data_IF_937032821585
#
_entry.id   IF_937032821585
#
_cell.length_a   1.000
_cell.length_b   1.000
_cell.length_c   1.000
_cell.angle_alpha   90.00
_cell.angle_beta   90.00
_cell.angle_gamma   90.00
#
_symmetry.space_group_name_H-M   'P 1'
#
loop_
_entity.id
_entity.type
_entity.pdbx_description
1 polymer ?
#
# COMPACT_ATOMS: atom_id res chain seq x y z
N UNK A 1 13.53 -7.00 19.83
CA UNK A 1 13.71 -4.88 19.92
C UNK A 1 12.07 -5.34 20.25
N UNK A 2 11.45 -4.34 21.08
CA UNK A 2 10.43 -3.92 21.95
C UNK A 2 9.49 -3.54 20.39
N UNK A 3 8.11 -4.28 20.02
CA UNK A 3 7.61 -3.90 18.72
C UNK A 3 6.66 -2.73 18.79
N UNK A 4 6.66 -2.39 20.39
CA UNK A 4 5.85 -1.08 20.36
C UNK A 4 6.82 0.14 20.65
N UNK A 5 8.14 0.08 20.63
CA UNK A 5 9.28 1.00 20.52
C UNK A 5 9.62 0.73 18.96
N UNK A 6 9.30 0.05 18.72
CA UNK A 6 9.64 -0.07 16.55
C UNK A 6 8.53 1.01 16.00
N UNK A 7 7.16 0.97 16.40
CA UNK A 7 6.01 1.26 15.93
C UNK A 7 5.96 2.89 16.73
N UNK A 8 6.39 3.41 17.65
CA UNK A 8 7.09 4.86 18.06
C UNK A 8 8.22 5.68 17.28
N UNK A 9 9.29 5.04 16.93
CA UNK A 9 10.10 5.18 15.93
C UNK A 9 9.80 5.31 14.54
N UNK A 10 8.88 4.33 14.32
CA UNK A 10 8.15 4.49 12.56
C UNK A 10 7.26 5.88 12.43
N UNK A 11 6.93 5.69 13.75
CA UNK A 11 5.80 7.08 13.58
C UNK A 11 6.19 8.54 13.37
N UNK A 12 7.20 8.48 14.09
CA UNK A 12 8.12 9.86 14.48
C UNK A 12 9.00 10.20 13.23
N UNK A 13 9.40 9.26 12.59
CA UNK A 13 10.65 9.39 11.40
C UNK A 13 11.03 7.61 10.65
N UNK A 14 10.05 7.81 9.52
CA UNK A 14 10.09 6.30 9.08
C UNK A 14 11.52 6.41 7.89
N UNK A 15 12.27 5.34 9.08
CA UNK A 15 13.09 5.04 8.15
C UNK A 15 13.38 3.42 7.32
N UNK A 16 13.78 3.54 5.94
CA UNK A 16 13.48 1.90 5.01
C UNK A 16 13.92 0.97 6.34
N UNK A 17 14.65 0.92 7.21
CA UNK A 17 15.36 0.11 7.91
C UNK A 17 13.91 -0.58 8.93
N UNK A 18 13.38 0.93 9.76
CA UNK A 18 12.83 0.56 10.62
C UNK A 18 11.59 -0.20 10.13
N UNK A 19 10.90 0.61 8.66
CA UNK A 19 9.65 -0.16 7.94
C UNK A 19 9.95 -1.54 8.12
N UNK A 20 11.09 -1.83 7.38
CA UNK A 20 11.48 -2.87 6.92
C UNK A 20 11.71 -4.49 8.43
N UNK A 21 11.94 -3.54 9.43
CA UNK A 21 12.00 -4.22 10.50
C UNK A 21 10.86 -4.49 11.03
N UNK A 22 9.57 -3.56 11.13
CA UNK A 22 8.30 -3.92 11.40
C UNK A 22 7.67 -4.74 10.36
N UNK A 23 7.46 -5.05 9.07
CA UNK A 23 7.25 -5.92 8.37
C UNK A 23 7.73 -7.22 8.41
N UNK A 24 9.14 -7.16 8.99
CA UNK A 24 9.77 -8.50 9.63
C UNK A 24 8.62 -9.19 10.46
N UNK A 25 8.61 -8.16 11.58
CA UNK A 25 8.27 -8.68 12.85
C UNK A 25 7.11 -8.43 13.16
N UNK A 26 6.09 -8.04 11.95
CA UNK A 26 4.32 -8.12 12.52
C UNK A 26 4.14 -9.43 12.02
N UNK A 27 4.38 -10.58 12.39
CA UNK A 27 3.96 -11.55 11.47
C UNK A 27 2.82 -12.23 12.35
N UNK A 28 2.72 -12.68 13.56
CA UNK A 28 1.43 -12.86 14.64
C UNK A 28 0.18 -12.08 14.62
N UNK A 29 -1.12 -12.69 14.85
CA UNK A 29 -1.91 -12.13 15.06
C UNK A 29 -1.73 -10.74 16.00
N UNK A 30 -1.49 -10.90 16.90
CA UNK A 30 -1.36 -10.07 18.03
C UNK A 30 -0.10 -8.42 17.28
N UNK A 31 0.79 -9.09 16.90
CA UNK A 31 1.51 -7.81 16.34
C UNK A 31 0.97 -7.01 14.97
N UNK A 32 0.06 -7.93 14.55
CA UNK A 32 -0.91 -7.45 13.67
C UNK A 32 -1.61 -6.37 14.06
N UNK A 33 -2.57 -6.72 15.11
CA UNK A 33 -3.63 -6.05 15.50
C UNK A 33 -3.14 -4.97 16.15
N UNK A 34 -1.86 -5.24 17.11
CA UNK A 34 -1.10 -3.74 17.46
C UNK A 34 -0.55 -2.52 16.33
N UNK A 35 -0.16 -3.11 15.38
CA UNK A 35 0.61 -2.39 14.80
C UNK A 35 -1.11 -1.67 13.43
N UNK A 36 -2.28 -2.30 13.49
CA UNK A 36 -3.46 -1.74 12.55
C UNK A 36 -4.00 -0.88 14.09
N UNK A 37 -3.76 -1.12 15.24
CA UNK A 37 -4.55 -0.38 16.15
C UNK A 37 -3.59 0.88 15.77
N UNK A 38 -2.08 0.80 16.20
CA UNK A 38 -1.52 2.28 16.38
C UNK A 38 -1.22 2.69 15.36
N UNK A 39 -1.81 2.68 13.91
CA UNK A 39 -1.99 2.91 12.36
C UNK A 39 -3.22 3.86 13.06
N UNK A 40 -4.45 3.26 13.17
CA UNK A 40 -5.72 3.71 13.33
C UNK A 40 -5.34 4.93 14.84
N UNK A 41 -4.96 5.07 14.99
CA UNK A 41 -4.65 6.01 16.07
C UNK A 41 -3.50 6.85 15.73
N UNK A 42 -2.74 7.06 15.32
CA UNK A 42 -2.09 7.85 14.60
C UNK A 42 -2.89 8.66 13.25
N UNK A 43 -3.38 8.15 12.37
CA UNK A 43 -4.30 8.64 11.98
C UNK A 43 -5.16 9.61 12.52
N UNK A 44 -6.43 8.99 12.95
CA UNK A 44 -7.46 9.78 13.79
C UNK A 44 -6.71 10.97 14.67
N UNK A 45 -5.42 10.97 14.93
CA UNK A 45 -4.68 12.22 15.75
C UNK A 45 -4.04 12.81 15.11
N UNK A 46 -3.21 12.65 13.59
CA UNK A 46 -2.94 13.35 12.42
C UNK A 46 -3.94 14.15 11.36
N UNK A 47 -4.97 13.32 10.86
CA UNK A 47 -5.97 13.88 10.17
C UNK A 47 -7.22 13.95 10.22
N UNK A 48 -7.91 13.26 11.46
CA UNK A 48 -8.68 13.11 12.58
C UNK A 48 -9.58 12.05 11.24
N UNK A 49 -10.83 11.89 12.06
CA UNK A 49 -11.71 10.84 11.43
C UNK A 49 -12.68 11.50 10.41
N UNK A 50 -11.71 12.00 9.37
CA UNK A 50 -12.08 12.32 7.98
C UNK A 50 -12.09 10.98 6.63
N UNK A 51 -13.22 10.91 6.14
CA UNK A 51 -13.19 10.12 4.68
C UNK A 51 -13.08 11.04 3.63
N UNK A 52 -11.69 11.08 2.84
CA UNK A 52 -11.97 11.78 1.19
C UNK A 52 -12.64 10.62 0.22
N UNK A 53 -13.73 11.35 -0.29
CA UNK A 53 -13.88 10.52 -1.26
C UNK A 53 -13.54 11.53 -2.60
N UNK A 54 -12.86 10.50 -2.84
CA UNK A 54 -11.94 10.48 -4.77
C UNK A 54 -12.94 9.79 -5.46
N UNK A 55 -13.39 10.76 -6.47
CA UNK A 55 -13.75 9.75 -7.70
C UNK A 55 -12.56 10.14 -8.89
N UNK A 56 -12.70 8.69 -9.47
CA UNK A 56 -11.51 8.01 -10.23
C UNK A 56 -12.49 8.11 -12.23
N UNK A 57 -12.35 8.80 -12.56
CA UNK A 57 -13.07 8.37 -14.12
C UNK A 57 -11.71 8.02 -15.18
N UNK A 58 -11.40 6.57 -15.17
CA UNK A 58 -10.54 6.03 -15.77
C UNK A 58 -10.65 5.94 -17.62
N UNK A 59 -10.51 7.05 -18.35
CA UNK A 59 -10.58 7.12 -19.72
C UNK A 59 -10.01 6.27 -20.90
N UNK A 60 -10.82 5.24 -21.32
CA UNK A 60 -9.75 4.19 -22.15
C UNK A 60 -9.52 4.51 -23.18
N UNK A 61 -8.06 3.99 -22.95
CA UNK A 61 -6.94 4.43 -24.14
C UNK A 61 -6.48 3.16 -24.31
N UNK A 62 -5.58 3.26 -25.60
CA UNK A 62 -5.10 1.99 -25.85
C UNK A 62 -3.97 2.36 -25.14
N UNK A 63 -3.70 1.06 -24.45
CA UNK A 63 -2.21 0.99 -23.37
C UNK A 63 -0.66 1.61 -24.48
N UNK A 64 -0.25 2.04 -23.66
CA UNK A 64 1.31 2.55 -24.74
C UNK A 64 2.15 2.29 -24.09
N UNK A 65 1.89 1.34 -23.38
CA UNK A 65 3.04 0.63 -22.04
C UNK A 65 4.08 -0.28 -23.28
N UNK A 66 5.56 0.34 -23.47
CA UNK A 66 6.20 -0.77 -24.15
C UNK A 66 7.00 -2.31 -22.93
N UNK A 67 7.10 -1.31 -22.06
CA UNK A 67 7.33 -2.68 -21.11
C UNK A 67 6.26 -3.45 -20.35
N UNK A 68 6.45 -4.88 -20.12
CA UNK A 68 5.37 -5.57 -19.76
C UNK A 68 5.11 -5.41 -18.34
N UNK A 69 3.92 -4.80 -17.94
CA UNK A 69 3.46 -4.24 -16.60
C UNK A 69 1.94 -6.06 -16.59
N UNK A 70 3.20 -6.80 -16.03
CA UNK A 70 2.54 -8.26 -15.17
C UNK A 70 0.98 -8.51 -14.46
N UNK A 71 1.18 -7.18 -14.01
CA UNK A 71 -0.14 -7.22 -13.37
C UNK A 71 -1.45 -6.28 -13.82
N UNK A 72 -1.24 -5.74 -14.70
CA UNK A 72 -1.46 -4.85 -15.23
C UNK A 72 -2.91 -5.58 -16.28
N UNK A 73 -3.91 -5.51 -16.09
CA UNK A 73 -5.50 -5.46 -17.13
C UNK A 73 -5.20 -4.69 -18.37
N UNK A 74 -5.43 -3.57 -18.42
CA UNK A 74 -4.76 -3.06 -19.59
C UNK A 74 -3.99 -3.17 -20.86
N UNK A 75 -2.84 -3.74 -19.90
CA UNK A 75 -1.90 -4.45 -21.01
C UNK A 75 -1.68 -5.75 -21.32
N UNK A 76 -3.00 -6.58 -20.50
CA UNK A 76 -3.17 -8.32 -21.03
C UNK A 76 -4.13 -7.91 -22.44
N UNK A 77 -4.78 -6.25 -22.22
CA UNK A 77 -5.89 -6.52 -23.30
C UNK A 77 -5.63 -6.28 -24.53
N UNK A 78 -4.30 -5.34 -24.44
CA UNK A 78 -3.22 -4.77 -25.62
C UNK A 78 -3.04 -6.22 -26.27
N UNK A 79 -2.23 -7.36 -25.60
CA UNK A 79 -2.02 -8.31 -26.03
C UNK A 79 -3.40 -9.47 -26.97
N UNK A 80 -4.28 -9.28 -25.94
CA UNK A 80 -6.03 -10.01 -26.40
C UNK A 80 -6.33 -9.28 -27.68
N UNK A 81 -6.14 -8.02 -28.17
CA UNK A 81 -6.97 -7.59 -29.34
C UNK A 81 -5.04 -7.90 -30.49
N UNK A 82 -4.10 -7.59 -30.30
CA UNK A 82 -2.86 -7.69 -31.21
C UNK A 82 -2.83 -9.27 -31.62
N UNK A 83 -3.24 -10.28 -31.00
CA UNK A 83 -3.22 -11.59 -30.98
C UNK A 83 -4.60 -12.06 -31.82
N UNK A 84 -5.50 -11.86 -31.84
CA UNK A 84 -6.55 -11.99 -32.96
C UNK A 84 -5.86 -12.07 -34.37
N UNK A 85 -6.40 -13.74 -34.63
CA UNK A 85 -6.02 -14.62 -35.77
C UNK A 85 -6.66 -13.38 -37.20
#
# INVERSE_FOLDING_TARGET
>A
MDFEKLLERVAEEPTLKDCCGLLESAKGYDEIRMLFGFASKLRDEKVGRVLKLDSFIYPVKKCVMEKYCIYCSNYVEKFRLELKP
#
